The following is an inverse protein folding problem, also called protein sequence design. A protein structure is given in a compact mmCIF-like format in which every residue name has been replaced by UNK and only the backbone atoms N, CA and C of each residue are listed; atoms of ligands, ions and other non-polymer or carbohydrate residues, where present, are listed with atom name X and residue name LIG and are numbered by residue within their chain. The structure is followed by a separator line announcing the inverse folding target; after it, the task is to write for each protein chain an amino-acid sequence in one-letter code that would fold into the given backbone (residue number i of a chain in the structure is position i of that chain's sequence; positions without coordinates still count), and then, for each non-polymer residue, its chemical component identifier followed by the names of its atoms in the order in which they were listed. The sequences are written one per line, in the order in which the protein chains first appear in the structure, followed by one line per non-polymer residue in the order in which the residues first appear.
data_IF_344825958272
#
_entry.id   IF_344825958272
#
_cell.length_a   1.000
_cell.length_b   1.000
_cell.length_c   1.000
_cell.angle_alpha   90.00
_cell.angle_beta   90.00
_cell.angle_gamma   90.00
#
_symmetry.space_group_name_H-M   'P 1'
#
loop_
_entity.id
_entity.type
_entity.pdbx_description
1 polymer ?
#
# COMPACT_ATOMS: atom_id res chain seq x y z
N UNK A 1 -8.65 2.96 -8.48
CA UNK A 1 -8.70 2.57 -6.86
C UNK A 1 -10.28 2.08 -6.54
N UNK A 2 -11.43 3.25 -6.55
CA UNK A 2 -12.35 3.10 -6.00
C UNK A 2 -13.55 1.80 -6.97
N UNK A 3 -13.24 1.55 -8.30
CA UNK A 3 -13.95 0.73 -9.35
C UNK A 3 -13.17 -0.93 -8.81
N UNK A 4 -12.09 -0.81 -8.02
CA UNK A 4 -11.48 -2.06 -7.63
C UNK A 4 -12.29 -2.33 -6.21
N UNK A 5 -12.40 -1.66 -5.11
CA UNK A 5 -12.77 -1.29 -4.02
C UNK A 5 -13.97 -1.92 -3.74
N UNK A 6 -15.19 -1.40 -4.84
CA UNK A 6 -15.86 -1.81 -4.81
C UNK A 6 -17.24 -2.98 -5.60
N UNK A 7 -15.84 -3.61 -6.05
CA UNK A 7 -16.46 -4.69 -7.34
C UNK A 7 -16.04 -5.89 -6.18
N UNK A 8 -16.92 -6.95 -6.04
CA UNK A 8 -16.69 -8.23 -5.40
C UNK A 8 -16.78 -9.10 -6.55
N UNK A 9 -15.84 -10.45 -6.20
CA UNK A 9 -15.56 -11.17 -7.51
C UNK A 9 -15.84 -12.66 -5.98
N UNK A 10 -17.00 -13.34 -7.15
CA UNK A 10 -17.54 -14.73 -6.76
C UNK A 10 -16.29 -16.13 -6.75
N UNK A 11 -15.18 -15.30 -7.75
CA UNK A 11 -13.90 -16.12 -8.11
C UNK A 11 -12.83 -16.24 -7.09
N UNK A 12 -12.75 -17.26 -6.56
CA UNK A 12 -11.98 -17.09 -4.97
C UNK A 12 -10.43 -16.20 -5.07
N UNK A 13 -10.33 -17.02 -6.62
CA UNK A 13 -8.73 -16.31 -6.87
C UNK A 13 -8.77 -14.71 -6.87
N UNK A 14 -9.40 -14.38 -7.52
CA UNK A 14 -9.41 -12.90 -7.85
C UNK A 14 -9.43 -12.41 -6.61
N UNK A 15 -10.52 -12.53 -6.00
CA UNK A 15 -10.92 -11.74 -3.97
C UNK A 15 -9.65 -11.57 -4.14
N UNK A 16 -9.46 -13.12 -3.50
CA UNK A 16 -7.76 -13.06 -2.46
C UNK A 16 -6.58 -12.04 -3.35
N UNK A 17 -6.36 -11.81 -4.69
CA UNK A 17 -5.40 -10.53 -5.60
C UNK A 17 -6.11 -9.48 -5.58
N UNK A 18 -7.49 -9.20 -5.41
CA UNK A 18 -8.03 -7.98 -5.12
C UNK A 18 -7.59 -7.45 -3.70
N UNK A 19 -8.13 -8.26 -2.73
CA UNK A 19 -7.54 -7.81 -1.09
C UNK A 19 -6.01 -7.89 -1.25
N UNK A 20 -5.70 -8.38 -1.94
CA UNK A 20 -3.69 -8.04 -1.44
C UNK A 20 -3.57 -6.94 -2.48
N UNK A 21 -3.66 -6.46 -3.24
CA UNK A 21 -3.58 -5.79 -4.25
C UNK A 21 -4.09 -4.02 -3.64
N UNK A 22 -5.47 -4.03 -2.73
CA UNK A 22 -6.05 -3.55 -2.11
C UNK A 22 -4.86 -2.95 -0.68
N UNK A 23 -4.85 -4.31 -0.51
CA UNK A 23 -4.09 -3.66 0.84
C UNK A 23 -2.25 -2.75 0.20
N UNK A 24 -1.44 -3.61 -0.61
CA UNK A 24 -0.60 -2.89 -0.77
C UNK A 24 -0.39 -1.43 -1.44
N UNK A 25 -2.11 -1.54 -2.28
CA UNK A 25 -2.04 0.24 -2.13
C UNK A 25 -2.85 0.90 -1.24
N UNK A 26 -3.12 0.32 -0.08
CA UNK A 26 -2.80 1.56 1.63
C UNK A 26 -1.90 1.05 2.11
N UNK A 27 -1.20 0.26 1.95
CA UNK A 27 0.06 0.31 2.60
C UNK A 27 1.39 0.67 2.29
N UNK A 28 1.65 0.73 0.78
CA UNK A 28 2.81 1.11 -0.09
C UNK A 28 3.82 0.06 0.26
N UNK A 29 3.50 -1.12 1.20
CA UNK A 29 4.75 -2.17 0.94
C UNK A 29 4.67 -2.87 -0.65
N UNK A 30 6.12 -3.19 -1.10
CA UNK A 30 6.50 -3.47 -2.04
C UNK A 30 5.87 -5.14 -1.98
N UNK A 31 5.19 -5.64 -2.97
CA UNK A 31 5.12 -7.56 -3.14
C UNK A 31 6.16 -8.43 -2.16
N UNK A 32 7.44 -8.31 -2.50
CA UNK A 32 7.71 -9.44 -1.75
C UNK A 32 7.75 -8.98 -0.23
N UNK A 33 7.44 -7.42 0.54
CA UNK A 33 7.86 -7.12 1.77
C UNK A 33 5.78 -7.31 2.47
N UNK A 34 4.90 -7.57 1.37
CA UNK A 34 3.33 -8.00 1.44
C UNK A 34 3.51 -9.74 1.62
N UNK A 35 4.57 -10.20 0.74
CA UNK A 35 4.58 -11.80 1.05
C UNK A 35 4.92 -12.60 2.10
N UNK A 36 5.80 -11.99 2.84
CA UNK A 36 6.72 -12.04 3.82
C UNK A 36 6.72 -10.96 5.50
N UNK A 37 5.07 -10.66 5.35
CA UNK A 37 4.67 -9.77 6.39
C UNK A 37 4.19 -10.92 7.49
N UNK A 38 4.29 -10.35 8.96
CA UNK A 38 4.43 -11.74 9.75
C UNK A 38 3.94 -10.95 10.99
N UNK A 39 2.59 -11.62 11.54
CA UNK A 39 2.51 -11.01 13.06
C UNK A 39 2.98 -9.79 13.72
N UNK A 40 4.36 -10.46 13.89
CA UNK A 40 5.71 -9.75 14.57
C UNK A 40 5.65 -8.33 14.09
N UNK A 41 5.22 -7.99 12.40
CA UNK A 41 5.40 -7.02 11.94
C UNK A 41 4.42 -5.89 12.19
N UNK A 42 3.46 -6.25 12.97
CA UNK A 42 2.44 -5.31 13.85
C UNK A 42 2.24 -4.84 14.46
N UNK A 43 2.26 -3.64 15.09
CA UNK A 43 2.33 -3.60 16.53
C UNK A 43 1.51 -2.20 16.78
N UNK A 44 0.75 -1.94 18.20
CA UNK A 44 -0.36 -1.32 18.48
C UNK A 44 0.70 -0.06 18.88
N UNK A 45 0.04 1.04 18.80
CA UNK A 45 0.85 2.24 19.31
C UNK A 45 0.14 2.66 20.74
N UNK A 46 0.51 3.47 21.79
CA UNK A 46 -0.02 3.86 22.71
C UNK A 46 -1.46 4.65 22.58
N UNK A 47 -2.01 4.18 21.50
CA UNK A 47 -3.22 5.53 21.41
C UNK A 47 -4.10 4.07 21.11
N UNK A 48 -3.85 2.86 20.57
CA UNK A 48 -4.56 1.59 20.05
C UNK A 48 -4.24 1.75 18.76
N UNK A 49 -3.57 2.05 18.07
CA UNK A 49 -3.27 2.44 16.54
C UNK A 49 -2.54 1.63 16.21
N UNK A 50 -3.33 0.56 14.99
CA UNK A 50 -1.69 -0.97 14.33
C UNK A 50 -0.86 -0.14 13.54
N UNK A 51 0.28 -0.27 13.76
CA UNK A 51 1.33 0.23 12.50
C UNK A 51 1.67 -1.34 12.10
N UNK A 52 2.48 -1.28 10.84
CA UNK A 52 3.12 -1.44 9.99
C UNK A 52 4.85 -1.51 10.37
N UNK A 53 5.58 -2.25 11.28
CA UNK A 53 7.48 -2.09 11.10
C UNK A 53 7.82 -2.95 10.10
N UNK A 54 8.51 -2.82 9.20
CA UNK A 54 9.16 -4.18 8.60
C UNK A 54 10.42 -3.63 7.89
N UNK A 55 11.59 -4.17 8.14
CA UNK A 55 12.21 -4.00 7.08
C UNK A 55 12.09 -4.28 5.89
N UNK A 56 13.05 -3.74 4.69
CA UNK A 56 12.29 -4.10 3.53
C UNK A 56 13.32 -5.17 3.16
N UNK A 57 12.48 -6.32 2.53
CA UNK A 57 13.63 -7.51 1.71
C UNK A 57 14.56 -7.57 1.07
N UNK A 58 14.02 -6.43 -0.16
CA UNK A 58 14.89 -6.03 -1.04
C UNK A 58 16.57 -5.22 -0.49
N UNK A 59 16.36 -4.57 0.35
CA UNK A 59 17.56 -4.03 0.81
C UNK A 59 18.23 -5.04 1.75
N UNK A 60 17.82 -5.71 3.02
CA UNK A 60 18.26 -6.46 3.57
C UNK A 60 19.26 -7.61 2.86
N UNK A 61 18.64 -8.10 1.79
CA UNK A 61 19.45 -8.97 0.71
C UNK A 61 20.48 -8.33 0.32
N UNK A 62 20.82 -6.96 0.40
CA UNK A 62 21.85 -6.44 -0.41
C UNK A 62 22.75 -5.83 0.11
N UNK A 63 22.63 -6.30 2.23
CA UNK A 63 23.36 -5.52 2.69
C UNK A 63 23.55 -3.87 2.82
N UNK A 64 22.24 -3.27 2.56
CA UNK A 64 22.49 -1.75 2.63
C UNK A 64 21.35 -1.64 4.08
N UNK A 65 22.07 -0.38 4.59
CA UNK A 65 20.98 0.13 5.69
C UNK A 65 19.64 -0.09 5.62
N UNK A 66 18.82 -1.22 6.88
CA UNK A 66 17.97 -1.43 7.00
C UNK A 66 16.81 -0.15 7.15
N UNK A 67 16.37 0.55 6.19
CA UNK A 67 15.01 1.12 5.89
C UNK A 67 14.01 0.48 6.61
N UNK A 68 13.20 0.59 7.42
CA UNK A 68 12.01 -0.10 7.83
C UNK A 68 11.18 0.89 7.31
N UNK A 69 9.83 0.41 6.59
CA UNK A 69 8.51 0.94 6.58
C UNK A 69 7.88 1.35 7.45
N UNK A 70 7.34 2.40 8.12
CA UNK A 70 6.91 2.57 9.06
C UNK A 70 5.41 2.92 8.56
N UNK A 71 4.33 2.40 8.61
CA UNK A 71 3.08 2.39 8.12
C UNK A 71 1.61 2.17 9.13
N UNK A 72 1.01 4.14 9.28
CA UNK A 72 0.01 3.09 10.24
C UNK A 72 -1.26 2.81 9.19
N UNK A 73 -1.79 2.05 9.69
CA UNK A 73 -2.83 0.86 9.46
C UNK A 73 -4.22 1.82 9.22
N UNK A 74 -4.83 2.08 8.08
CA UNK A 74 -5.87 2.40 7.60
C UNK A 74 -7.07 1.03 7.98
N UNK A 75 -8.31 2.16 8.06
CA UNK A 75 -9.55 0.78 8.06
C UNK A 75 -9.17 -0.37 7.11
N UNK A 76 -9.35 -0.35 5.96
CA UNK A 76 -9.10 -0.95 4.71
C UNK A 76 -8.11 -2.30 5.17
N UNK A 77 -6.45 -1.93 5.31
CA UNK A 77 -6.19 -2.62 5.78
C UNK A 77 -6.17 -3.64 6.41
N UNK A 78 -6.44 -3.20 7.80
CA UNK A 78 -6.91 -4.12 8.99
C UNK A 78 -8.15 -5.07 9.03
N UNK A 79 -9.42 -4.40 7.79
CA UNK A 79 -10.26 -5.39 7.48
C UNK A 79 -10.06 -6.33 6.72
N UNK A 80 -8.52 -6.60 5.91
CA UNK A 80 -7.88 -7.38 5.02
C UNK A 80 -6.98 -8.06 5.90
N UNK A 81 -6.82 -7.98 7.06
CA UNK A 81 -5.56 -8.36 8.16
C UNK A 81 -6.53 -9.83 9.02
N UNK A 82 -7.53 -8.80 9.49
CA UNK A 82 -8.61 -9.83 9.90
C UNK A 82 -9.29 -10.70 9.25
N UNK A 83 -9.94 -10.38 7.93
CA UNK A 83 -10.63 -11.94 7.34
C UNK A 83 -9.75 -12.64 6.95
N UNK A 84 -8.33 -12.37 6.68
CA UNK A 84 -6.99 -13.54 6.53
C UNK A 84 -6.71 -14.28 7.70
N UNK A 85 -6.91 -13.41 9.14
CA UNK A 85 -6.36 -14.21 10.15
C UNK A 85 -6.24 -15.53 10.32
N UNK A 86 -7.53 -16.49 10.07
CA UNK A 86 -7.70 -17.77 10.81
C UNK A 86 -7.25 -18.47 9.04
N UNK A 87 -6.68 -17.98 8.07
CA UNK A 87 -6.81 -18.39 6.67
C UNK A 87 -5.41 -19.84 6.68
N UNK A 88 -5.77 -20.98 6.27
CA UNK A 88 -5.00 -21.76 6.67
C UNK A 88 -3.84 -21.83 5.99
N UNK A 89 -3.66 -21.30 4.82
CA UNK A 89 -2.00 -21.00 4.21
C UNK A 89 -0.89 -19.98 5.15
N UNK A 90 -1.78 -18.82 6.05
CA UNK A 90 -1.27 -18.14 6.85
C UNK A 90 -0.67 -18.47 8.03
N UNK A 91 -1.74 -19.80 8.64
CA UNK A 91 -1.42 -20.29 9.90
C UNK A 91 -0.02 -21.47 9.86
N UNK A 92 -0.09 -21.79 8.45
CA UNK A 92 1.22 -23.13 8.07
C UNK A 92 2.07 -21.91 8.17
N UNK A 93 2.50 -21.03 7.39
CA UNK A 93 3.79 -20.17 7.13
C UNK A 93 3.81 -19.34 7.71
N UNK A 94 3.30 -18.97 8.99
CA UNK A 94 3.28 -17.76 9.82
C UNK A 94 3.11 -16.24 9.50
N UNK A 95 2.10 -15.61 8.25
CA UNK A 95 2.61 -14.97 7.17
C UNK A 95 1.00 -14.26 7.68
N UNK A 96 0.79 -13.13 7.13
CA UNK A 96 -0.45 -12.08 7.63
C UNK A 96 -1.40 -12.48 6.60
N UNK A 97 -1.23 -12.88 4.86
CA UNK A 97 -1.77 -12.61 4.22
C UNK A 97 -1.23 -13.81 2.96
N UNK A 98 -2.31 -14.70 2.61
CA UNK A 98 -2.05 -15.90 1.92
C UNK A 98 -1.73 -15.60 -0.04
N UNK A 99 -0.39 -14.85 0.31
CA UNK A 99 -0.09 -14.42 -1.10
C UNK A 99 0.31 -15.30 -2.46
N UNK A 100 -0.16 -15.21 -3.13
CA UNK A 100 0.23 -16.28 -4.47
C UNK A 100 1.69 -15.69 -4.74
N UNK A 101 2.45 -16.43 -6.00
CA UNK A 101 3.31 -15.92 -6.62
C UNK A 101 3.18 -14.90 -7.22
N UNK A 102 4.26 -14.03 -7.80
CA UNK A 102 4.08 -12.33 -7.90
C UNK A 102 4.06 -12.57 -9.88
N UNK A 103 3.99 -14.06 -10.42
CA UNK A 103 3.75 -14.34 -11.99
C UNK A 103 2.01 -14.35 -11.95
N UNK A 104 1.67 -14.97 -10.85
CA UNK A 104 0.16 -15.31 -11.09
C UNK A 104 -0.91 -13.87 -10.40
N UNK A 105 -0.13 -13.61 -9.37
CA UNK A 105 -0.65 -11.84 -8.87
C UNK A 105 -0.98 -11.31 -10.02
N UNK A 106 0.15 -10.61 -10.86
CA UNK A 106 0.07 -9.94 -11.99
C UNK A 106 -0.68 -10.46 -13.09
N UNK A 107 -0.96 -11.87 -13.16
CA UNK A 107 -2.30 -12.30 -14.32
C UNK A 107 -3.49 -12.14 -13.60
N UNK A 108 -4.13 -12.17 -12.95
CA UNK A 108 -5.36 -12.54 -12.03
C UNK A 108 -5.30 -10.97 -12.20
N UNK A 109 -4.45 -9.73 -11.63
CA UNK A 109 -4.69 -8.52 -11.45
C UNK A 109 -5.13 -7.88 -13.42
N UNK A 110 -4.94 -8.88 -14.15
CA UNK A 110 -5.13 -8.14 -15.45
C UNK A 110 -6.53 -8.93 -15.57
N UNK A 111 -6.97 -9.73 -15.00
CA UNK A 111 -8.65 -10.42 -15.24
C UNK A 111 -9.66 -9.15 -14.38
N UNK A 112 -8.52 -8.55 -13.23
CA UNK A 112 -9.82 -7.91 -12.14
C UNK A 112 -9.29 -6.29 -13.33
N UNK A 113 -8.64 -6.24 -13.85
CA UNK A 113 -8.86 -4.63 -14.69
C UNK A 113 -9.76 -4.82 -15.34
N UNK A 114 -9.68 -5.88 -16.41
CA UNK A 114 -10.94 -6.01 -16.94
C UNK A 114 -12.27 -6.22 -16.79
N UNK A 115 -12.90 -6.80 -15.90
CA UNK A 115 -13.95 -6.77 -15.06
C UNK A 115 -14.20 -5.30 -14.33
N UNK A 116 -12.70 -4.64 -14.16
CA UNK A 116 -13.76 -3.38 -13.38
C UNK A 116 -13.84 -2.12 -14.97
N UNK A 117 -13.27 -2.50 -16.34
CA UNK A 117 -12.95 -1.45 -17.13
C UNK A 117 -11.84 -0.64 -16.93
N UNK A 118 -10.55 -1.10 -16.58
CA UNK A 118 -9.45 -0.44 -16.28
C UNK A 118 -8.65 -0.54 -17.07
N UNK A 119 -8.11 0.30 -18.25
CA UNK A 119 -7.31 0.14 -19.40
C UNK A 119 -6.17 -0.25 -19.10
N UNK A 120 -5.38 0.57 -17.86
CA UNK A 120 -4.48 0.38 -17.64
C UNK A 120 -3.70 -0.90 -17.16
N UNK A 121 -2.82 -0.91 -17.51
CA UNK A 121 -1.85 -2.91 -16.93
C UNK A 121 -1.54 -2.67 -15.15
N UNK A 122 -2.59 -3.23 -14.41
CA UNK A 122 -2.45 -3.13 -13.30
C UNK A 122 -1.26 -4.13 -13.09
N UNK A 123 -0.31 -4.12 -12.33
CA UNK A 123 0.66 -5.31 -11.99
C UNK A 123 0.79 -4.56 -10.39
N UNK A 124 1.64 -5.89 -9.44
CA UNK A 124 1.44 -5.43 -8.22
C UNK A 124 2.67 -4.26 -8.09
N UNK A 125 3.26 -4.05 -8.80
CA UNK A 125 3.68 -2.68 -8.39
C UNK A 125 2.91 -1.43 -8.67
N UNK A 126 2.07 -1.54 -9.57
CA UNK A 126 1.05 -0.23 -9.38
C UNK A 126 0.57 0.09 -8.06
N UNK A 127 0.17 -0.73 -7.50
CA UNK A 127 -0.30 -0.64 -6.12
C UNK A 127 0.38 0.00 -4.98
N UNK A 128 1.93 0.10 -5.31
CA UNK A 128 3.08 1.22 -4.54
C UNK A 128 2.70 2.88 -5.15
N UNK A 129 2.91 2.16 -6.68
CA UNK A 129 2.34 3.77 -7.04
C UNK A 129 0.98 3.86 -6.83
N UNK A 130 0.59 3.72 -6.58
CA UNK A 130 -1.02 3.81 -5.85
C UNK A 130 -1.36 4.63 -4.75
N UNK A 131 -0.37 4.42 -3.75
CA UNK A 131 -0.19 4.83 -1.99
C UNK A 131 0.83 5.55 -2.57
N UNK A 132 1.75 5.92 -2.88
CA UNK A 132 2.55 7.32 -2.92
C UNK A 132 1.87 8.25 -3.53
N UNK A 133 0.75 8.30 -4.70
CA UNK A 133 0.54 9.37 -4.98
C UNK A 133 -1.09 9.19 -5.06
N UNK A 134 -1.80 8.72 -5.23
CA UNK A 134 -3.38 8.56 -4.81
C UNK A 134 -3.47 8.50 -2.99
N UNK A 135 -3.23 7.97 -2.70
CA UNK A 135 -3.35 7.59 -1.14
C UNK A 135 -2.97 8.89 -0.11
N UNK A 136 -1.46 9.00 -0.31
CA UNK A 136 -0.72 9.83 0.35
C UNK A 136 -0.51 11.49 -0.24
N UNK A 137 0.37 11.53 -1.42
CA UNK A 137 0.30 12.57 -1.78
C UNK A 137 -0.91 13.46 -2.65
N UNK A 138 -1.70 12.75 -2.94
CA UNK A 138 -2.62 13.64 -3.39
C UNK A 138 -3.63 13.86 -2.07
N UNK A 139 -3.49 14.00 -1.02
CA UNK A 139 -4.14 13.81 0.21
C UNK A 139 -3.19 15.09 0.89
N UNK A 140 -2.54 15.08 0.43
CA UNK A 140 -1.40 16.07 1.30
C UNK A 140 -0.46 15.67 2.08
N UNK A 141 -0.14 14.62 2.12
CA UNK A 141 1.09 14.15 2.74
C UNK A 141 2.29 14.26 2.60
N UNK A 142 2.80 14.88 3.74
CA UNK A 142 4.43 15.30 3.36
C UNK A 142 5.27 14.23 2.46
N UNK A 143 6.32 15.00 1.85
CA UNK A 143 7.00 14.12 0.83
C UNK A 143 8.14 12.98 1.68
N UNK A 144 8.56 13.70 3.01
CA UNK A 144 9.46 12.70 3.91
C UNK A 144 8.63 11.72 4.71
N UNK A 145 7.08 12.23 4.90
CA UNK A 145 6.15 10.91 5.39
C UNK A 145 6.29 10.03 4.64
N UNK A 146 5.67 10.19 3.09
CA UNK A 146 5.66 9.15 2.39
C UNK A 146 7.11 8.14 1.87
N UNK A 147 8.34 9.22 2.06
CA UNK A 147 9.41 8.18 1.96
C UNK A 147 9.60 7.23 2.99
N UNK A 148 9.19 7.70 4.23
CA UNK A 148 9.32 6.90 5.46
C UNK A 148 8.43 5.38 5.37
N UNK A 149 6.90 6.02 5.17
CA UNK A 149 6.19 4.96 5.08
C UNK A 149 6.56 4.07 3.96
N UNK A 150 6.89 4.42 2.59
CA UNK A 150 7.60 3.36 1.75
C UNK A 150 8.98 3.15 1.85
N UNK A 151 9.65 3.10 3.11
CA UNK A 151 11.08 2.60 3.62
C UNK A 151 11.74 2.94 2.65
N UNK A 152 11.91 4.42 2.55
CA UNK A 152 12.77 4.64 1.23
C UNK A 152 13.63 4.79 1.88
N UNK A 153 15.37 4.66 1.41
CA UNK A 153 16.78 5.34 2.29
C UNK A 153 16.82 6.76 1.93
N UNK A 154 16.29 7.29 1.44
CA UNK A 154 16.53 8.40 0.94
C UNK A 154 15.06 9.10 0.13
N UNK A 155 14.70 10.65 0.62
CA UNK A 155 13.85 11.21 -0.35
C UNK A 155 13.69 11.23 -1.65
N UNK A 156 14.92 11.47 -2.05
CA UNK A 156 15.05 11.32 -3.39
C UNK A 156 14.62 10.00 -4.14
N UNK A 157 13.95 9.45 -3.87
CA UNK A 157 14.00 7.84 -4.41
C UNK A 157 11.99 7.90 -4.06
N UNK A 158 11.61 8.85 -3.65
CA UNK A 158 10.19 9.07 -3.60
C UNK A 158 10.36 10.21 -4.55
N UNK A 159 10.91 11.17 -4.79
CA UNK A 159 10.57 12.38 -5.33
C UNK A 159 9.72 12.04 -6.70
N UNK A 160 10.37 11.13 -7.81
CA UNK A 160 9.66 10.55 -8.67
C UNK A 160 8.22 10.44 -8.93
N UNK A 161 7.54 10.57 -7.40
CA UNK A 161 6.12 10.43 -7.35
C UNK A 161 5.72 11.86 -7.41
N UNK A 162 6.57 12.71 -6.82
CA UNK A 162 5.85 14.00 -6.15
C UNK A 162 5.80 14.84 -7.43
N UNK A 163 5.35 14.56 -8.66
CA UNK A 163 4.46 15.61 -9.63
C UNK A 163 3.72 16.31 -8.77
N UNK A 164 3.75 17.80 -9.20
CA UNK A 164 3.71 18.92 -8.15
C UNK A 164 2.12 19.07 -9.17
N UNK A 165 1.27 18.48 -8.63
CA UNK A 165 -0.51 18.23 -8.73
C UNK A 165 -0.71 19.87 -9.05
N UNK A 166 -1.21 20.26 -9.57
CA UNK A 166 -1.99 21.52 -10.12
C UNK A 166 -2.99 22.09 -9.14
N UNK A 167 -3.76 20.79 -8.41
CA UNK A 167 -4.79 20.81 -8.10
C UNK A 167 -4.27 21.11 -6.38
N UNK A 168 -3.40 20.70 -5.74
CA UNK A 168 -2.45 20.27 -4.50
C UNK A 168 -2.15 21.76 -4.14
N UNK A 169 -1.86 22.26 -5.07
CA UNK A 169 -0.71 23.81 -5.03
C UNK A 169 -2.06 24.71 -5.00
N UNK A 170 -3.53 24.54 -5.48
CA UNK A 170 -4.50 25.57 -5.64
C UNK A 170 -4.74 25.25 -4.17
N UNK A 171 -4.97 23.97 -3.92
CA UNK A 171 -6.05 23.61 -2.53
C UNK A 171 -5.35 24.24 -1.29
N UNK A 172 -3.90 23.93 -1.70
CA UNK A 172 -2.65 24.74 -0.31
C UNK A 172 -2.37 26.27 -0.36
N UNK A 173 -2.89 27.16 -1.51
CA UNK A 173 -2.97 28.62 -1.56
C UNK A 173 -4.42 28.98 -1.21
N UNK A 174 -5.82 28.26 -1.57
CA UNK A 174 -6.87 28.20 -1.03
C UNK A 174 -6.72 28.40 0.82
N UNK A 175 -6.21 27.39 1.20
CA UNK A 175 -5.81 26.93 2.88
C UNK A 175 -5.25 28.25 3.34
N UNK A 176 -3.69 28.88 2.89
CA UNK A 176 -3.53 30.08 3.49
C UNK A 176 -4.17 31.15 2.84
N UNK A 177 -5.14 31.30 2.15
CA UNK A 177 -5.72 32.44 1.78
C UNK A 177 -6.81 32.42 3.03
N UNK A 178 -7.51 31.34 3.24
CA UNK A 178 -8.76 31.66 4.18
C UNK A 178 -7.96 31.68 5.78
N UNK A 179 -6.76 31.20 5.78
CA UNK A 179 -5.82 31.86 7.16
C UNK A 179 -5.71 32.80 7.26
N UNK A 180 -4.83 33.80 6.21
CA UNK A 180 -4.87 35.36 6.28
C UNK A 180 -6.01 36.19 5.73
N UNK A 181 -7.21 35.64 5.81
CA UNK A 181 -8.34 36.40 5.87
C UNK A 181 -8.30 36.82 4.83
N UNK A 182 -8.06 36.77 3.91
CA UNK A 182 -8.09 36.97 2.23
C UNK A 182 -9.37 36.72 1.14
#
# INVERSE_FOLDING_TARGET
LQAIMNREFDIPRLELVKDIFLFACFTGLAFADVSTLRPEHLEQDNNGDWWIRKGRVKLERRRKSSSIANVPLLPVPLAILKKYESHPICLKQGTCLPVVCNQKANSYLKEIADFCGIKKNLTTHAARHTFATTVTLANNVPLQEVSAMLGHASTRMTQHYARVMDRNLKDNMNIVRSKMGL
#
